data_IF_635413767188
#
_entry.id   IF_635413767188
#
_cell.length_a   1.000
_cell.length_b   1.000
_cell.length_c   1.000
_cell.angle_alpha   90.00
_cell.angle_beta   90.00
_cell.angle_gamma   90.00
#
_symmetry.space_group_name_H-M   'P 1'
#
loop_
_entity.id
_entity.type
_entity.pdbx_description
1 polymer ?
#
# COMPACT_ATOMS: atom_id res chain seq x y z
N UNK A 1 -19.09 -7.78 -11.02
CA UNK A 1 -19.39 -7.59 -12.67
C UNK A 1 -19.72 -8.47 -13.81
N UNK A 2 -20.43 -9.47 -13.89
CA UNK A 2 -21.05 -10.53 -14.25
C UNK A 2 -22.36 -10.91 -14.15
N UNK A 3 -22.91 -10.47 -12.68
CA UNK A 3 -24.18 -10.20 -12.75
C UNK A 3 -24.89 -9.61 -13.66
N UNK A 4 -24.21 -8.77 -14.19
CA UNK A 4 -25.28 -7.75 -15.23
C UNK A 4 -25.30 -8.31 -16.99
N UNK A 5 -24.87 -10.00 -16.90
CA UNK A 5 -25.23 -11.08 -17.70
C UNK A 5 -26.06 -12.17 -17.09
N UNK A 6 -26.26 -12.17 -16.20
CA UNK A 6 -26.95 -13.24 -15.71
C UNK A 6 -26.05 -14.26 -14.94
N UNK A 7 -24.81 -13.81 -15.11
CA UNK A 7 -23.98 -15.29 -14.30
C UNK A 7 -23.91 -14.50 -12.65
N UNK A 8 -24.27 -15.39 -11.61
CA UNK A 8 -24.16 -15.02 -10.56
C UNK A 8 -23.42 -16.33 -10.14
N UNK A 9 -22.34 -15.90 -8.67
CA UNK A 9 -21.49 -16.62 -8.14
C UNK A 9 -22.02 -17.35 -6.71
N UNK A 10 -23.04 -17.56 -6.45
CA UNK A 10 -23.87 -17.73 -5.48
C UNK A 10 -23.38 -19.25 -4.67
N UNK A 11 -22.89 -20.23 -5.27
CA UNK A 11 -22.83 -21.72 -4.93
C UNK A 11 -20.96 -21.83 -4.76
N UNK A 12 -20.03 -20.87 -5.08
CA UNK A 12 -18.69 -20.83 -4.89
C UNK A 12 -18.32 -21.26 -3.11
N UNK A 13 -19.57 -20.76 -2.49
CA UNK A 13 -18.93 -21.27 -0.75
C UNK A 13 -19.19 -22.47 -0.58
N UNK A 14 -20.30 -22.96 -0.95
CA UNK A 14 -21.33 -23.96 -0.99
C UNK A 14 -20.62 -25.76 -2.00
N UNK A 15 -20.20 -25.00 -2.43
CA UNK A 15 -19.53 -26.23 -3.82
C UNK A 15 -17.75 -26.25 -3.24
N UNK A 16 -16.88 -24.87 -2.99
CA UNK A 16 -15.63 -25.05 -2.74
C UNK A 16 -14.95 -24.74 -1.32
N UNK A 17 -16.21 -24.31 -0.74
CA UNK A 17 -15.85 -23.80 1.02
C UNK A 17 -15.25 -22.32 0.93
N UNK A 18 -15.34 -21.69 -0.34
CA UNK A 18 -14.67 -20.39 -0.12
C UNK A 18 -15.14 -19.31 0.31
N UNK A 19 -15.08 -18.58 1.12
CA UNK A 19 -15.82 -17.57 2.17
C UNK A 19 -15.71 -16.27 1.10
N UNK A 20 -17.47 -15.78 1.00
CA UNK A 20 -17.82 -15.05 0.16
C UNK A 20 -18.56 -13.77 0.70
N UNK A 21 -17.79 -12.85 0.08
CA UNK A 21 -19.31 -11.63 0.73
C UNK A 21 -20.86 -12.08 0.31
N UNK A 22 -21.44 -11.40 0.98
CA UNK A 22 -23.28 -11.36 0.42
C UNK A 22 -23.51 -11.07 -0.79
N UNK A 23 -24.24 -11.87 -1.19
CA UNK A 23 -24.51 -11.39 -2.76
C UNK A 23 -23.39 -11.17 -3.87
N UNK A 24 -22.16 -11.60 -3.70
CA UNK A 24 -20.98 -11.35 -4.66
C UNK A 24 -20.47 -10.37 -4.38
N UNK A 25 -21.12 -9.21 -3.45
CA UNK A 25 -20.16 -8.11 -3.69
C UNK A 25 -19.16 -7.46 -3.59
N UNK A 26 -18.23 -6.98 -3.84
CA UNK A 26 -17.06 -6.48 -4.28
C UNK A 26 -16.19 -6.19 -2.78
N UNK A 27 -16.95 -5.39 -2.02
CA UNK A 27 -16.61 -5.19 -0.65
C UNK A 27 -17.81 -5.56 -0.31
N UNK A 28 -17.99 -6.31 0.86
CA UNK A 28 -19.04 -6.87 1.56
C UNK A 28 -18.37 -7.19 2.79
N UNK A 29 -19.42 -8.00 3.94
CA UNK A 29 -19.29 -8.54 5.04
C UNK A 29 -18.25 -9.26 5.58
N UNK A 30 -17.33 -9.74 4.66
CA UNK A 30 -15.97 -10.90 4.54
C UNK A 30 -15.36 -10.09 4.15
N UNK A 31 -14.81 -9.50 3.70
CA UNK A 31 -13.65 -8.92 2.59
C UNK A 31 -13.84 -7.47 2.14
N UNK A 32 -13.03 -6.70 2.35
CA UNK A 32 -13.14 -4.98 1.68
C UNK A 32 -11.80 -4.51 0.89
N UNK A 33 -11.36 -4.52 -0.02
CA UNK A 33 -10.11 -3.86 -0.56
C UNK A 33 -10.38 -2.48 -0.57
N UNK A 34 -9.84 -1.90 -0.47
CA UNK A 34 -9.86 -0.21 -0.43
C UNK A 34 -8.63 0.07 -1.35
N UNK A 35 -8.44 0.40 -2.90
CA UNK A 35 -7.74 0.72 -3.73
C UNK A 35 -6.88 2.36 -3.51
N UNK A 36 -5.59 2.30 -3.06
CA UNK A 36 -5.32 3.73 -3.01
C UNK A 36 -6.23 4.83 -2.43
N UNK A 37 -6.38 5.05 -0.99
CA UNK A 37 -7.43 5.42 -0.38
C UNK A 37 -7.11 6.85 -0.21
N UNK A 38 -7.69 7.60 0.53
CA UNK A 38 -7.22 8.89 1.03
C UNK A 38 -6.44 9.61 -0.40
N UNK A 39 -5.38 10.36 0.31
CA UNK A 39 -4.50 11.13 -0.27
C UNK A 39 -2.86 11.09 -0.24
N UNK A 40 -2.84 9.58 -0.41
CA UNK A 40 -1.02 9.15 -0.12
C UNK A 40 -0.11 9.71 -1.24
N UNK A 41 0.74 10.64 -0.81
CA UNK A 41 1.60 11.45 -1.65
C UNK A 41 1.95 10.40 -3.05
N UNK A 42 2.30 10.60 -4.27
CA UNK A 42 2.26 9.97 -5.09
C UNK A 42 2.76 10.77 -6.46
N UNK A 43 3.49 9.89 -7.17
CA UNK A 43 4.08 10.88 -8.66
C UNK A 43 2.94 9.51 -9.23
N UNK A 44 2.46 10.41 -10.20
CA UNK A 44 1.59 9.85 -11.06
C UNK A 44 1.74 10.24 -12.47
N UNK A 45 1.86 9.29 -13.19
CA UNK A 45 1.89 9.54 -14.64
C UNK A 45 0.29 10.19 -15.38
N UNK A 46 0.71 11.52 -15.74
CA UNK A 46 -0.20 12.02 -17.00
C UNK A 46 -0.11 11.04 -18.77
N UNK A 47 -1.13 10.51 -18.47
CA UNK A 47 -1.65 9.69 -19.91
C UNK A 47 -1.37 10.12 -21.10
N UNK A 48 -1.75 11.63 -21.11
CA UNK A 48 -1.36 13.07 -22.89
C UNK A 48 -0.55 13.35 -22.51
N UNK A 49 0.74 13.15 -21.54
CA UNK A 49 1.89 13.98 -21.75
C UNK A 49 3.16 13.06 -21.50
N UNK A 50 3.09 11.65 -21.04
CA UNK A 50 4.01 10.96 -20.20
C UNK A 50 4.68 11.80 -18.62
N UNK A 51 4.23 12.94 -18.27
CA UNK A 51 4.61 13.74 -17.73
C UNK A 51 4.28 12.97 -15.87
N UNK A 52 5.18 13.03 -15.35
CA UNK A 52 4.80 12.92 -13.89
C UNK A 52 4.18 14.07 -13.41
N UNK A 53 3.19 13.99 -12.60
CA UNK A 53 2.35 14.80 -11.82
C UNK A 53 2.57 14.49 -10.03
N UNK A 54 3.02 15.04 -8.72
CA UNK A 54 2.55 15.35 -7.97
C UNK A 54 1.29 15.13 -7.07
N UNK A 55 1.03 14.04 -6.70
CA UNK A 55 -0.12 13.99 -5.90
C UNK A 55 0.33 14.61 -4.59
N UNK A 56 -0.83 15.07 -3.69
CA UNK A 56 -0.26 15.60 -2.09
C UNK A 56 1.16 15.58 -1.92
N UNK A 57 2.38 16.62 -2.61
CA UNK A 57 3.64 16.66 -2.77
C UNK A 57 4.46 15.36 -3.42
N UNK A 58 3.73 15.01 -3.74
CA UNK A 58 4.71 13.49 -4.57
C UNK A 58 5.52 12.39 -3.70
N UNK A 59 6.60 13.15 -2.48
CA UNK A 59 6.87 11.90 -1.76
C UNK A 59 6.29 12.66 -0.65
N UNK A 60 6.43 11.37 0.44
CA UNK A 60 5.59 11.50 1.71
C UNK A 60 6.53 12.73 3.14
N UNK A 61 7.40 12.98 2.58
CA UNK A 61 8.83 14.30 3.07
C UNK A 61 7.59 15.54 2.63
N UNK A 62 7.04 15.86 1.75
CA UNK A 62 6.70 16.55 1.34
C UNK A 62 5.11 16.70 1.19
N UNK A 63 4.49 15.80 2.33
CA UNK A 63 3.11 15.54 2.04
C UNK A 63 2.28 16.13 3.08
N UNK A 64 1.11 16.88 3.35
CA UNK A 64 0.18 16.48 3.99
C UNK A 64 -0.34 15.25 4.41
N UNK A 65 0.01 14.94 5.95
CA UNK A 65 -0.62 14.06 6.23
C UNK A 65 -2.28 14.23 6.98
N UNK A 66 -2.45 15.31 7.41
CA UNK A 66 -3.50 15.63 7.79
C UNK A 66 -5.04 15.72 6.49
N UNK A 67 -4.01 16.40 5.28
CA UNK A 67 -5.44 16.26 4.04
C UNK A 67 -5.38 14.34 3.33
N UNK A 68 -4.74 13.87 3.83
CA UNK A 68 -4.53 12.21 3.67
C UNK A 68 -5.41 11.73 4.05
N UNK A 69 -5.23 11.84 6.01
CA UNK A 69 -6.26 11.49 6.77
C UNK A 69 -7.45 11.75 6.47
N UNK A 70 -8.18 13.17 6.18
CA UNK A 70 -9.02 13.71 6.16
C UNK A 70 -9.78 12.78 4.91
N UNK A 71 -9.38 12.72 3.87
CA UNK A 71 -9.69 12.43 2.57
C UNK A 71 -9.88 10.67 2.89
N UNK A 72 -9.40 9.94 3.79
CA UNK A 72 -9.19 8.44 4.17
C UNK A 72 -10.17 8.05 4.71
N UNK A 73 -10.07 9.11 5.36
CA UNK A 73 -11.85 8.70 6.39
C UNK A 73 -13.07 9.13 5.98
N UNK A 74 -13.02 9.70 4.80
CA UNK A 74 -14.39 9.76 3.68
C UNK A 74 -14.70 8.81 3.14
N UNK A 75 -13.20 8.58 2.11
CA UNK A 75 -13.30 7.11 1.62
C UNK A 75 -13.58 5.77 2.38
N UNK A 76 -12.94 5.77 3.38
CA UNK A 76 -13.43 4.36 4.28
C UNK A 76 -14.98 4.32 4.78
N UNK A 77 -15.32 5.69 4.95
CA UNK A 77 -16.98 5.97 5.44
C UNK A 77 -17.71 5.51 3.71
N UNK A 78 -17.42 5.91 2.50
CA UNK A 78 -18.14 5.41 1.55
C UNK A 78 -17.99 3.95 1.03
N UNK A 79 -17.06 3.56 1.43
CA UNK A 79 -16.24 1.89 1.39
C UNK A 79 -16.38 0.91 2.30
N UNK A 80 -16.48 1.46 2.89
CA UNK A 80 -17.08 0.28 4.06
C UNK A 80 -18.02 1.26 5.06
N UNK A 81 -19.34 1.35 5.20
CA UNK A 81 -20.49 1.94 5.67
C UNK A 81 -20.57 1.32 7.15
N UNK A 82 -20.68 -0.14 7.07
CA UNK A 82 -20.80 -0.45 8.08
C UNK A 82 -19.50 -0.18 9.47
N UNK A 83 -19.96 0.56 10.50
CA UNK A 83 -19.01 0.89 11.69
C UNK A 83 -18.47 0.12 12.63
N UNK A 84 -19.53 -1.14 12.30
CA UNK A 84 -19.57 -2.55 13.21
C UNK A 84 -18.83 -3.81 12.49
N UNK A 85 -18.23 -3.36 11.15
CA UNK A 85 -17.14 -4.54 10.04
C UNK A 85 -16.53 -5.06 11.30
N UNK A 86 -16.55 -6.15 10.92
CA UNK A 86 -15.85 -7.33 11.26
C UNK A 86 -14.70 -8.63 10.43
N UNK A 87 -14.92 -7.77 8.92
CA UNK A 87 -14.31 -8.77 7.90
C UNK A 87 -13.00 -7.99 7.70
N UNK A 88 -12.19 -8.66 6.62
CA UNK A 88 -11.04 -8.47 6.42
C UNK A 88 -10.57 -7.17 5.56
N UNK A 89 -10.12 -6.56 5.91
CA UNK A 89 -10.44 -5.12 5.28
C UNK A 89 -8.56 -4.46 4.57
N UNK A 90 -8.79 -4.27 3.58
CA UNK A 90 -7.23 -4.69 2.93
C UNK A 90 -7.03 -3.17 2.48
N UNK A 91 -5.88 -2.45 3.01
CA UNK A 91 -5.38 -1.22 2.47
C UNK A 91 -4.48 -1.40 1.03
N UNK A 92 -4.83 -1.11 0.09
CA UNK A 92 -4.03 -1.41 -1.41
C UNK A 92 -3.32 -0.03 -1.54
N UNK A 93 -2.39 0.05 -1.38
CA UNK A 93 -1.47 1.17 -1.64
C UNK A 93 0.07 1.08 -1.88
N UNK A 94 0.05 1.05 -3.22
CA UNK A 94 1.41 0.71 -4.11
C UNK A 94 2.20 1.59 -4.62
N UNK A 95 2.09 2.85 -4.27
CA UNK A 95 2.99 4.06 -4.86
C UNK A 95 4.33 4.33 -4.47
N UNK A 96 4.30 3.81 -3.44
CA UNK A 96 5.87 3.26 -2.83
C UNK A 96 5.96 2.75 -2.04
N UNK A 97 7.11 2.32 -1.38
CA UNK A 97 7.47 0.98 -0.61
C UNK A 97 8.11 2.40 0.70
N UNK A 98 8.27 2.01 2.18
CA UNK A 98 8.59 2.66 2.85
C UNK A 98 9.96 2.77 3.73
N UNK A 99 10.76 1.92 3.06
CA UNK A 99 11.83 1.43 2.74
C UNK A 99 12.36 2.11 1.61
N UNK A 100 13.55 3.11 1.73
CA UNK A 100 13.87 4.11 0.51
C UNK A 100 14.70 3.25 -0.36
N UNK A 101 15.50 2.30 -0.10
CA UNK A 101 16.03 1.06 -0.70
C UNK A 101 15.14 0.35 -1.46
N UNK A 102 13.79 -0.18 -1.41
CA UNK A 102 13.06 -1.08 -1.91
C UNK A 102 12.33 0.01 -3.11
N UNK A 103 12.42 0.95 -3.50
CA UNK A 103 11.79 2.05 -4.47
C UNK A 103 12.45 2.12 -5.39
N UNK A 104 12.99 0.81 -6.58
CA UNK A 104 13.70 0.35 -7.24
C UNK A 104 12.50 0.42 -8.52
N UNK A 105 13.15 0.18 -9.70
CA UNK A 105 12.57 0.11 -11.06
C UNK A 105 11.42 0.96 -11.49
N UNK A 106 10.37 1.11 -11.53
CA UNK A 106 9.69 2.20 -11.36
C UNK A 106 9.32 2.83 -10.42
N UNK A 107 9.41 2.93 -9.18
CA UNK A 107 9.68 3.58 -7.94
C UNK A 107 10.79 4.31 -7.89
N UNK A 108 11.76 4.54 -9.12
CA UNK A 108 13.08 5.28 -8.68
C UNK A 108 12.60 6.19 -8.64
N UNK A 109 11.95 7.33 -9.57
CA UNK A 109 11.57 8.75 -9.48
C UNK A 109 11.06 9.12 -7.70
N UNK A 110 10.63 8.51 -7.04
CA UNK A 110 10.69 8.81 -5.53
C UNK A 110 12.13 8.76 -4.99
N UNK A 111 13.19 7.77 -5.31
CA UNK A 111 14.31 8.33 -4.61
C UNK A 111 15.05 9.33 -5.26
N UNK A 112 15.03 9.40 -6.73
CA UNK A 112 15.29 10.67 -7.27
C UNK A 112 14.62 11.97 -6.62
N UNK A 113 13.29 12.01 -6.48
CA UNK A 113 12.71 13.24 -6.21
C UNK A 113 13.18 13.66 -4.72
N UNK A 114 13.42 12.84 -4.16
CA UNK A 114 13.62 13.15 -2.21
C UNK A 114 15.05 13.76 -2.29
N UNK A 115 15.98 12.72 -3.36
CA UNK A 115 17.43 13.43 -3.19
C UNK A 115 17.67 14.87 -3.85
N UNK A 116 16.81 15.11 -5.02
CA UNK A 116 16.55 16.26 -5.03
C UNK A 116 16.31 17.62 -4.49
N UNK A 117 15.30 17.23 -3.59
CA UNK A 117 14.36 18.22 -2.67
C UNK A 117 15.65 18.53 -1.29
N UNK A 118 16.32 17.65 -1.11
CA UNK A 118 17.42 17.42 -0.01
C UNK A 118 18.22 18.50 -0.50
N UNK A 119 19.21 18.04 -1.50
CA UNK A 119 20.53 18.34 -2.45
C UNK A 119 20.06 20.19 -2.68
N UNK A 120 18.40 20.35 -2.89
CA UNK A 120 18.26 22.02 -2.53
C UNK A 120 18.20 22.64 -1.37
N UNK A 121 17.78 21.91 -0.26
CA UNK A 121 17.47 22.42 0.64
C UNK A 121 19.04 22.24 1.76
N UNK A 122 20.04 21.77 1.78
CA UNK A 122 21.10 21.62 2.14
C UNK A 122 22.47 21.41 1.23
N UNK A 123 23.45 22.78 0.70
CA UNK A 123 24.18 22.34 -0.25
C UNK A 123 25.59 21.49 0.54
N UNK A 124 25.85 21.38 1.46
CA UNK A 124 27.03 20.91 2.40
C UNK A 124 26.91 19.06 3.17
N UNK A 125 25.51 18.54 2.53
CA UNK A 125 25.19 17.40 3.17
C UNK A 125 25.50 16.21 2.28
N UNK A 126 25.38 14.96 2.85
CA UNK A 126 24.80 13.59 2.18
C UNK A 126 23.49 13.95 2.03
N UNK A 127 23.26 14.41 0.64
CA UNK A 127 21.70 14.36 0.41
C UNK A 127 21.52 12.57 -0.02
N UNK A 128 21.90 11.84 -0.02
CA UNK A 128 21.27 10.56 -0.28
C UNK A 128 20.69 9.86 1.21
N UNK A 129 21.78 9.90 2.63
CA UNK A 129 21.64 9.53 3.00
C UNK A 129 20.38 10.58 4.29
N UNK A 130 20.10 11.78 4.33
CA UNK A 130 19.14 12.54 4.54
C UNK A 130 17.83 12.39 3.76
N UNK A 131 17.77 12.36 2.09
CA UNK A 131 16.78 11.49 1.45
C UNK A 131 15.99 10.54 2.25
N UNK A 132 17.12 9.35 2.34
CA UNK A 132 16.56 8.34 2.89
C UNK A 132 15.61 8.53 3.91
N UNK A 133 16.54 9.27 5.23
CA UNK A 133 16.47 9.09 6.30
C UNK A 133 14.74 9.97 6.51
N UNK A 134 14.44 11.23 6.42
CA UNK A 134 13.47 12.23 5.83
C UNK A 134 12.22 11.04 5.50
N UNK A 135 12.59 10.60 4.04
CA UNK A 135 11.41 9.50 3.19
C UNK A 135 11.35 8.26 4.13
N UNK A 136 11.88 7.71 4.95
CA UNK A 136 11.23 6.67 5.66
C UNK A 136 10.56 6.98 6.77
N UNK A 137 11.01 8.16 7.75
CA UNK A 137 10.09 8.68 9.06
C UNK A 137 9.23 8.94 8.17
N UNK A 138 8.61 10.20 7.22
CA UNK A 138 7.79 10.28 6.59
C UNK A 138 6.46 9.56 5.96
N UNK A 139 7.29 8.28 5.55
CA UNK A 139 6.96 7.04 5.13
C UNK A 139 5.74 6.48 6.09
N UNK A 140 6.74 6.14 6.69
CA UNK A 140 6.41 5.27 8.07
C UNK A 140 5.12 5.65 8.65
N UNK A 141 5.25 7.12 9.07
CA UNK A 141 4.00 8.26 9.75
C UNK A 141 2.46 8.15 8.49
N UNK A 142 3.07 8.09 7.24
CA UNK A 142 2.00 7.97 6.22
C UNK A 142 0.96 6.81 7.05
N UNK A 143 1.66 5.67 6.71
CA UNK A 143 1.34 4.11 6.44
C UNK A 143 0.74 4.08 7.92
N UNK A 144 1.30 4.55 9.35
CA UNK A 144 1.18 4.12 10.35
C UNK A 144 -0.25 4.95 10.79
N UNK A 145 -0.63 6.39 10.25
CA UNK A 145 -1.05 6.54 11.09
C UNK A 145 -2.68 6.82 9.87
N UNK A 146 -2.65 6.16 8.91
CA UNK A 146 -3.56 5.85 7.98
C UNK A 146 -4.37 4.52 9.02
N UNK A 147 -3.60 3.41 9.37
CA UNK A 147 -4.02 2.21 9.70
C UNK A 147 -4.36 2.65 11.16
N UNK A 148 -4.28 3.59 11.92
CA UNK A 148 -4.56 3.51 13.41
C UNK A 148 -6.01 4.05 12.90
N UNK A 149 -5.54 5.10 12.29
CA UNK A 149 -7.25 5.53 11.90
C UNK A 149 -8.16 4.86 11.23
N UNK A 150 -7.87 3.95 10.35
CA UNK A 150 -8.61 2.72 10.07
C UNK A 150 -9.35 1.90 11.35
N UNK A 151 -7.92 1.48 11.92
CA UNK A 151 -8.78 0.13 13.47
C UNK A 151 -9.52 1.05 14.35
N UNK A 152 -9.05 2.87 14.25
CA UNK A 152 -10.64 3.50 15.55
C UNK A 152 -11.62 3.84 14.94
N UNK A 153 -11.76 3.40 13.54
CA UNK A 153 -12.92 4.12 12.82
C UNK A 153 -13.93 2.91 12.54
N UNK A 154 -12.89 1.88 11.93
CA UNK A 154 -13.67 -0.22 12.17
C UNK A 154 -13.02 -0.79 13.26
N UNK A 155 -13.19 -1.09 14.53
CA UNK A 155 -12.34 -1.75 15.55
C UNK A 155 -12.00 -3.41 15.24
N UNK A 156 -13.42 -3.30 14.86
CA UNK A 156 -13.72 -5.06 14.63
C UNK A 156 -13.39 -5.85 13.78
N UNK A 157 -12.65 -5.10 12.77
CA UNK A 157 -12.32 -5.49 11.26
C UNK A 157 -10.47 -5.80 11.29
N UNK A 158 -10.71 -6.91 10.84
CA UNK A 158 -8.63 -7.16 10.32
C UNK A 158 -8.22 -6.39 9.36
N UNK A 159 -7.48 -5.45 9.81
CA UNK A 159 -7.05 -4.87 9.17
C UNK A 159 -5.47 -5.26 8.35
N UNK A 160 -4.98 -5.05 7.20
CA UNK A 160 -3.55 -5.06 7.00
C UNK A 160 -3.65 -4.50 5.36
N UNK A 161 -2.10 -4.24 5.16
CA UNK A 161 -1.74 -3.86 3.70
C UNK A 161 -1.34 -5.25 2.70
N UNK A 162 -1.82 -4.65 1.42
CA UNK A 162 -1.59 -5.31 0.63
C UNK A 162 -0.02 -5.56 0.31
N UNK A 163 0.42 -7.02 -0.01
CA UNK A 163 1.74 -7.22 -0.81
C UNK A 163 2.85 -7.04 0.72
N UNK A 164 2.25 -6.93 1.93
CA UNK A 164 3.46 -6.88 2.64
C UNK A 164 3.72 -7.99 3.56
N UNK A 165 4.67 -8.79 4.34
CA UNK A 165 6.15 -8.03 3.71
C UNK A 165 6.31 -8.38 2.05
N UNK A 166 7.29 -7.94 1.92
CA UNK A 166 8.19 -7.91 0.39
C UNK A 166 9.12 -8.83 0.87
N UNK A 167 9.09 -9.88 -0.58
CA UNK A 167 10.17 -10.73 -0.37
C UNK A 167 11.10 -10.51 -1.26
N UNK A 168 10.67 -9.68 -2.77
CA UNK A 168 11.65 -9.92 -3.92
C UNK A 168 12.33 -10.94 -4.35
N UNK A 169 11.83 -12.44 -4.37
CA UNK A 169 12.40 -13.80 -4.72
C UNK A 169 12.23 -13.86 -6.24
N UNK A 170 11.43 -13.00 -7.00
CA UNK A 170 10.35 -13.58 -8.38
C UNK A 170 11.59 -13.48 -9.09
N UNK A 171 13.00 -12.88 -9.09
CA UNK A 171 14.10 -12.41 -10.38
C UNK A 171 15.34 -13.34 -9.18
N UNK A 172 15.14 -13.48 -8.65
CA UNK A 172 16.78 -14.09 -7.51
C UNK A 172 17.30 -15.13 -8.22
N UNK A 173 18.45 -15.48 -8.08
CA UNK A 173 19.27 -16.71 -8.43
C UNK A 173 18.57 -17.56 -7.09
N UNK A 174 18.10 -17.42 -5.84
CA UNK A 174 17.43 -18.52 -5.21
C UNK A 174 15.90 -17.84 -5.05
N UNK A 175 14.90 -18.51 -5.82
CA UNK A 175 13.76 -17.91 -5.86
C UNK A 175 12.73 -18.45 -4.43
N UNK A 176 13.53 -19.45 -3.69
CA UNK A 176 12.95 -19.76 -2.72
C UNK A 176 13.39 -18.83 -1.24
N UNK A 177 14.03 -18.00 -1.20
CA UNK A 177 14.65 -17.05 -0.21
C UNK A 177 14.48 -15.54 -0.44
N UNK A 178 13.77 -15.25 0.22
CA UNK A 178 14.08 -13.99 0.38
C UNK A 178 15.47 -13.44 0.85
N UNK A 179 16.15 -12.22 0.41
CA UNK A 179 17.15 -11.79 0.52
C UNK A 179 17.74 -11.39 1.74
N UNK A 180 18.73 -11.56 2.60
CA UNK A 180 18.97 -11.13 4.05
C UNK A 180 19.03 -9.63 4.30
N UNK A 181 19.01 -8.73 3.16
CA UNK A 181 19.10 -7.71 3.47
C UNK A 181 17.50 -7.45 3.46
N UNK A 182 16.60 -7.88 2.64
CA UNK A 182 15.20 -7.68 2.68
C UNK A 182 14.65 -8.34 4.20
N UNK A 183 15.28 -9.27 4.67
CA UNK A 183 14.88 -9.99 5.90
C UNK A 183 15.06 -8.95 7.11
N UNK A 184 15.95 -8.42 6.89
CA UNK A 184 16.41 -7.50 7.69
C UNK A 184 16.17 -6.30 8.05
N UNK A 185 15.44 -5.55 6.65
CA UNK A 185 14.61 -4.47 6.14
C UNK A 185 13.27 -4.47 7.25
N UNK A 186 12.68 -6.29 6.72
CA UNK A 186 11.48 -6.52 7.29
C UNK A 186 11.44 -6.39 9.04
N UNK A 187 12.72 -7.15 9.48
CA UNK A 187 12.70 -7.47 11.00
C UNK A 187 12.84 -5.75 11.85
N UNK A 188 13.29 -4.70 11.07
CA UNK A 188 13.57 -3.50 11.91
C UNK A 188 12.24 -2.81 11.48
N UNK A 189 11.25 -2.69 10.70
CA UNK A 189 10.34 -2.15 10.40
C UNK A 189 9.36 -2.29 12.06
N UNK A 190 9.19 -1.02 12.39
CA UNK A 190 7.99 -1.07 13.29
C UNK A 190 6.79 -1.55 12.57
N UNK A 191 6.60 -0.62 11.54
CA UNK A 191 5.47 -0.91 10.49
C UNK A 191 4.37 -2.29 11.20
N UNK A 192 5.24 -3.37 11.08
CA UNK A 192 4.41 -4.61 10.91
C UNK A 192 3.64 -4.58 12.49
N UNK A 193 3.76 -3.97 13.67
CA UNK A 193 3.62 -3.96 14.95
C UNK A 193 1.98 -3.30 15.24
N UNK A 194 1.58 -2.48 13.88
CA UNK A 194 -0.04 -1.49 13.45
C UNK A 194 -1.16 -2.97 12.90
N UNK A 195 -0.50 -3.31 11.95
CA UNK A 195 -1.92 -4.34 11.36
C UNK A 195 -2.42 -5.66 12.12
N UNK A 196 -3.28 -6.44 12.04
CA UNK A 196 -3.64 -7.27 12.23
C UNK A 196 -3.55 -8.99 11.24
N UNK A 197 -3.30 -8.07 10.22
CA UNK A 197 -2.74 -8.88 8.98
C UNK A 197 -1.71 -8.57 8.39
N UNK A 198 -0.64 -9.78 7.86
CA UNK A 198 0.02 -9.76 6.67
C UNK A 198 -0.29 -10.72 5.49
N UNK A 199 -0.39 -9.71 4.43
CA UNK A 199 -0.69 -10.21 3.20
C UNK A 199 0.13 -9.97 2.03
N UNK A 200 1.12 -10.94 1.87
CA UNK A 200 2.12 -11.08 0.89
C UNK A 200 2.02 -11.32 -0.37
N UNK A 201 2.12 -10.76 -1.42
CA UNK A 201 1.54 -10.95 -2.55
C UNK A 201 1.95 -12.52 -3.69
N UNK A 202 1.77 -13.23 -3.93
CA UNK A 202 2.68 -14.57 -4.00
C UNK A 202 2.08 -15.00 -5.77
N UNK A 203 1.81 -14.06 -6.70
CA UNK A 203 1.48 -14.07 -8.12
C UNK A 203 2.57 -14.15 -8.64
N UNK A 204 2.27 -15.47 -9.52
CA UNK A 204 2.83 -16.58 -10.26
C UNK A 204 3.26 -15.15 -11.81
N UNK A 205 4.38 -14.94 -12.19
CA UNK A 205 4.58 -14.71 -13.53
C UNK A 205 4.99 -15.59 -14.59
N UNK A 206 4.25 -15.96 -15.60
CA UNK A 206 4.76 -16.43 -16.60
C UNK A 206 6.19 -16.31 -17.44
N UNK A 207 7.26 -16.96 -17.54
CA UNK A 207 8.51 -16.25 -17.57
C UNK A 207 8.77 -16.46 -19.75
N UNK A 208 9.08 -14.80 -20.05
CA UNK A 208 8.80 -14.69 -21.21
C UNK A 208 9.94 -15.92 -22.08
N UNK A 209 9.58 -16.80 -22.93
CA UNK A 209 10.74 -17.62 -23.40
C UNK A 209 10.08 -17.19 -24.62
#
# INVERSE_FOLDING_TARGET
MCSKYGIQFNDVEKEYGVIQNVNDTFRGNEISILYDPGNFPALLENSSSGRLVKRNGGVPQEGSLTEHLNIFSKHLDELIPNKDYEGLAVIDFESWRPVFRQNFGTLQPYRNLSIRIEREKHRNWSHREIAAKVFENAGRKFMEQTIKRAKAARPKALWGYYAFPYCFNGNSRDPLSCSNEVQQENNRSVFYNYPHLLLPSIAISRPLY
#
